data_IF_593171673107
#
_entry.id   IF_593171673107
#
_cell.length_a   1.000
_cell.length_b   1.000
_cell.length_c   1.000
_cell.angle_alpha   90.00
_cell.angle_beta   90.00
_cell.angle_gamma   90.00
#
_symmetry.space_group_name_H-M   'P 1'
#
loop_
_entity.id
_entity.type
_entity.pdbx_description
1 polymer ?
#
# COMPACT_ATOMS: atom_id res chain seq x y z
N UNK A 1 -14.66 -18.37 -39.37
CA UNK A 1 -13.69 -18.27 -38.40
C UNK A 1 -12.32 -17.56 -39.18
N UNK A 2 -11.96 -16.80 -38.23
CA UNK A 2 -10.79 -16.28 -38.41
C UNK A 2 -9.62 -17.31 -38.02
N UNK A 3 -8.36 -17.95 -39.06
CA UNK A 3 -7.42 -18.60 -38.56
C UNK A 3 -6.70 -17.85 -37.39
N UNK A 4 -6.17 -18.52 -36.75
CA UNK A 4 -5.40 -17.74 -35.68
C UNK A 4 -4.06 -18.06 -36.50
N UNK A 5 -3.48 -16.79 -35.89
CA UNK A 5 -2.10 -16.38 -35.98
C UNK A 5 -0.76 -16.38 -35.42
N UNK A 6 -0.22 -17.02 -35.11
CA UNK A 6 0.77 -16.90 -33.90
C UNK A 6 1.67 -15.43 -33.61
N UNK A 7 1.39 -15.21 -32.56
CA UNK A 7 2.03 -13.86 -32.62
C UNK A 7 3.69 -13.47 -33.43
N UNK A 8 4.13 -13.83 -33.53
CA UNK A 8 5.17 -14.26 -34.07
C UNK A 8 5.64 -13.71 -35.79
N UNK A 9 4.26 -14.60 -36.04
CA UNK A 9 4.06 -14.52 -37.87
C UNK A 9 3.29 -13.18 -38.09
N UNK A 10 2.90 -12.38 -36.73
CA UNK A 10 2.10 -10.75 -37.16
C UNK A 10 2.88 -9.96 -37.40
N UNK A 11 2.88 -9.06 -38.49
CA UNK A 11 3.26 -8.07 -38.83
C UNK A 11 3.57 -7.05 -38.51
N UNK A 12 5.04 -6.10 -38.19
CA UNK A 12 5.32 -4.97 -37.31
C UNK A 12 3.90 -4.14 -36.55
N UNK A 13 3.60 -4.00 -37.69
CA UNK A 13 2.12 -2.94 -37.27
C UNK A 13 1.12 -3.64 -36.35
N UNK A 14 0.50 -4.69 -36.71
CA UNK A 14 -0.05 -5.66 -36.10
C UNK A 14 0.14 -6.13 -34.72
N UNK A 15 1.91 -6.73 -34.52
CA UNK A 15 2.05 -6.70 -32.66
C UNK A 15 2.17 -6.05 -32.13
N UNK A 16 1.87 -4.18 -32.56
CA UNK A 16 2.41 -2.57 -31.76
C UNK A 16 0.93 -2.63 -31.27
N UNK A 17 0.08 -3.08 -32.51
CA UNK A 17 -1.23 -2.75 -32.30
C UNK A 17 -1.42 -3.83 -30.86
N UNK A 18 -1.59 -4.84 -31.03
CA UNK A 18 -1.79 -5.50 -30.08
C UNK A 18 -0.88 -5.57 -28.78
N UNK A 19 0.32 -5.28 -28.58
CA UNK A 19 1.11 -4.92 -27.33
C UNK A 19 0.35 -3.46 -26.55
N UNK A 20 -0.20 -2.38 -27.94
CA UNK A 20 -0.41 -1.52 -26.78
C UNK A 20 -2.03 -1.51 -26.37
N UNK A 21 -2.99 -2.52 -26.99
CA UNK A 21 -3.89 -3.18 -26.27
C UNK A 21 -3.41 -3.48 -24.83
N UNK A 22 -2.77 -4.59 -24.78
CA UNK A 22 -2.37 -5.66 -23.63
C UNK A 22 -1.57 -4.09 -22.62
N UNK A 23 -0.83 -2.74 -23.03
CA UNK A 23 -0.47 -2.00 -22.14
C UNK A 23 -1.34 -1.06 -21.93
N UNK A 24 -1.72 -0.95 -20.58
CA UNK A 24 -2.62 0.03 -20.62
C UNK A 24 -3.68 -0.03 -19.08
N UNK A 25 -3.27 -1.57 -18.76
CA UNK A 25 -3.36 -1.98 -16.99
C UNK A 25 -2.65 -2.75 -16.64
N UNK A 26 -1.86 -3.21 -15.03
CA UNK A 26 -1.47 -3.69 -14.76
C UNK A 26 -1.60 -5.27 -14.75
N UNK A 27 -2.76 -5.47 -15.51
CA UNK A 27 -3.54 -6.48 -15.56
C UNK A 27 -4.36 -6.43 -14.10
N UNK A 28 -4.35 -7.53 -13.03
CA UNK A 28 -4.99 -7.70 -11.82
C UNK A 28 -4.14 -6.93 -11.09
N UNK A 29 -3.13 -6.49 -11.13
CA UNK A 29 -2.55 -5.33 -9.92
C UNK A 29 -2.52 -4.57 -10.08
N UNK A 30 -3.23 -3.89 -8.79
CA UNK A 30 -3.11 -2.59 -8.95
C UNK A 30 -2.00 -1.71 -7.94
N UNK A 31 -0.98 -1.25 -8.55
CA UNK A 31 0.06 -0.61 -8.05
C UNK A 31 -0.77 0.36 -6.43
N UNK A 32 -1.62 1.06 -7.11
CA UNK A 32 -2.21 2.09 -5.89
C UNK A 32 -2.67 1.23 -4.64
N UNK A 33 -3.35 0.24 -4.70
CA UNK A 33 -3.58 -0.37 -3.45
C UNK A 33 -2.81 -1.26 -3.02
N UNK A 34 -1.91 -1.91 -3.80
CA UNK A 34 -0.62 -2.17 -2.58
C UNK A 34 0.43 -1.30 -2.71
N UNK A 35 0.05 -0.01 -2.30
CA UNK A 35 1.15 1.35 -2.04
C UNK A 35 1.08 0.90 -0.64
N UNK A 36 2.02 0.51 0.46
CA UNK A 36 2.42 0.89 1.75
C UNK A 36 1.94 2.17 2.37
N UNK A 37 1.08 2.27 3.47
CA UNK A 37 1.13 3.42 4.19
C UNK A 37 2.94 4.80 4.12
N UNK A 38 2.45 5.55 3.87
CA UNK A 38 3.60 5.95 3.65
C UNK A 38 4.04 6.29 5.19
N UNK A 39 5.83 6.43 5.66
CA UNK A 39 6.13 6.53 6.72
C UNK A 39 5.90 7.54 7.43
N UNK A 40 5.75 8.53 7.03
CA UNK A 40 5.44 9.90 7.38
C UNK A 40 4.03 9.99 7.50
N UNK A 41 2.88 9.24 7.38
CA UNK A 41 1.38 9.37 7.77
C UNK A 41 1.18 9.32 9.30
N UNK A 42 0.34 10.75 9.75
CA UNK A 42 0.40 10.73 10.67
C UNK A 42 -0.89 9.57 10.92
N UNK A 43 -0.95 8.86 12.19
CA UNK A 43 -1.66 7.67 12.57
C UNK A 43 -1.57 7.81 14.52
N UNK A 44 -2.94 8.87 14.45
CA UNK A 44 -3.67 8.68 15.91
C UNK A 44 -3.74 7.68 16.77
N UNK A 45 -3.99 6.49 16.50
CA UNK A 45 -4.10 5.52 17.28
C UNK A 45 -2.17 4.93 17.52
N UNK A 46 -1.72 4.69 16.84
CA UNK A 46 0.17 4.73 16.95
C UNK A 46 0.27 5.83 18.01
N UNK A 47 -0.09 7.16 18.21
CA UNK A 47 0.27 8.08 18.75
C UNK A 47 0.61 7.38 20.50
N UNK A 48 1.47 7.50 21.23
CA UNK A 48 1.57 6.75 22.54
C UNK A 48 0.76 7.73 23.74
N UNK A 49 -0.53 7.84 23.99
CA UNK A 49 -1.20 7.70 25.26
C UNK A 49 -0.76 8.21 26.21
N UNK A 50 0.11 9.48 26.30
CA UNK A 50 0.53 9.80 27.91
C UNK A 50 -0.44 9.30 28.85
N UNK A 51 0.17 8.40 28.97
CA UNK A 51 -0.70 8.02 30.61
C UNK A 51 -0.66 8.72 31.40
N UNK A 52 -0.90 10.33 31.86
CA UNK A 52 -0.38 11.46 33.39
C UNK A 52 -1.40 10.66 34.30
N UNK A 53 -1.01 9.16 34.28
CA UNK A 53 -1.60 9.09 35.86
C UNK A 53 -0.40 8.60 36.16
N UNK A 54 0.50 8.63 37.08
CA UNK A 54 1.62 8.19 37.82
C UNK A 54 1.81 9.68 38.57
N UNK A 55 0.50 9.79 39.38
CA UNK A 55 0.54 10.77 40.60
C UNK A 55 0.07 9.89 41.81
N UNK A 56 -0.38 8.63 41.72
CA UNK A 56 -0.66 7.85 42.66
C UNK A 56 0.54 7.47 43.31
N UNK A 57 1.61 7.33 42.67
CA UNK A 57 2.88 6.48 43.65
C UNK A 57 3.86 8.12 44.30
N UNK A 58 3.76 9.15 44.70
CA UNK A 58 4.71 9.89 45.53
C UNK A 58 4.06 10.36 46.61
N UNK A 59 2.56 9.90 46.85
CA UNK A 59 2.19 10.28 48.05
C UNK A 59 2.03 9.20 49.27
N UNK A 60 1.96 8.41 49.05
CA UNK A 60 2.56 7.34 49.75
C UNK A 60 3.65 7.04 51.03
N UNK A 61 4.84 8.19 50.60
CA UNK A 61 5.86 8.17 51.72
C UNK A 61 6.12 9.44 52.86
N UNK A 62 5.15 10.20 52.63
CA UNK A 62 4.86 11.18 53.52
C UNK A 62 3.19 11.23 54.98
N UNK A 63 3.03 9.97 54.92
CA UNK A 63 1.89 9.81 55.80
C UNK A 63 2.06 8.96 56.91
N UNK A 64 3.23 8.20 56.82
CA UNK A 64 3.19 7.61 58.08
C UNK A 64 4.89 7.42 58.74
N UNK A 65 5.37 9.28 58.62
CA UNK A 65 6.61 10.05 59.53
C UNK A 65 5.65 10.80 60.79
#
# INVERSE_FOLDING_TARGET
MNNFIPYEKLSKKKKRELDNSRRGTWGELNPVTRRPVPAKAYNRSKARKWNYDDSSSVLCFYILL
#
